data_IF_227777115849
#
_entry.id   IF_227777115849
#
_cell.length_a   1.000
_cell.length_b   1.000
_cell.length_c   1.000
_cell.angle_alpha   90.00
_cell.angle_beta   90.00
_cell.angle_gamma   90.00
#
_symmetry.space_group_name_H-M   'P 1'
#
loop_
_entity.id
_entity.type
_entity.pdbx_description
1 polymer ?
#
# COMPACT_ATOMS: atom_id res chain seq x y z
N UNK A 1 -8.42 -2.16 22.35
CA UNK A 1 -6.68 -2.21 21.53
C UNK A 1 -5.55 -1.13 22.01
N UNK A 2 -4.83 -1.88 22.17
CA UNK A 2 -3.19 -1.41 22.58
C UNK A 2 -2.91 -0.22 21.39
N UNK A 3 -2.59 0.97 22.24
CA UNK A 3 -2.39 2.36 21.30
C UNK A 3 -1.27 2.12 20.69
N UNK A 4 -1.41 2.25 19.45
CA UNK A 4 -0.14 2.13 18.05
C UNK A 4 0.77 3.61 18.68
N UNK A 5 1.81 3.65 18.42
CA UNK A 5 2.58 4.86 18.65
C UNK A 5 2.56 6.09 17.59
N UNK A 6 2.29 7.31 17.54
CA UNK A 6 2.13 8.33 17.22
C UNK A 6 3.01 8.16 15.54
N UNK A 7 2.56 8.31 14.00
CA UNK A 7 2.86 8.37 13.07
C UNK A 7 3.76 9.37 13.24
N UNK A 8 4.97 9.60 12.38
CA UNK A 8 5.59 11.00 12.05
C UNK A 8 4.92 11.88 11.32
N UNK A 9 5.08 13.06 11.72
CA UNK A 9 4.00 14.04 10.57
C UNK A 9 4.25 13.55 9.09
N UNK A 10 5.64 13.75 9.05
CA UNK A 10 6.14 13.14 7.67
C UNK A 10 5.15 12.12 6.93
N UNK A 11 5.12 10.74 7.40
CA UNK A 11 4.31 9.80 7.20
C UNK A 11 2.94 9.82 6.67
N UNK A 12 2.44 10.99 7.86
CA UNK A 12 1.17 11.14 7.62
C UNK A 12 0.56 11.92 6.40
N UNK A 13 1.99 13.02 5.98
CA UNK A 13 2.05 13.61 4.99
C UNK A 13 1.93 12.70 4.03
N UNK A 14 2.83 12.05 3.80
CA UNK A 14 2.68 10.66 2.21
C UNK A 14 1.82 10.33 2.14
N UNK A 15 1.04 9.75 3.08
CA UNK A 15 -0.17 8.79 3.20
C UNK A 15 -1.16 9.95 2.44
N UNK A 16 -1.31 11.35 3.23
CA UNK A 16 -2.46 12.32 3.09
C UNK A 16 -2.10 13.19 1.08
N UNK A 17 -1.03 12.39 0.79
CA UNK A 17 -0.68 13.18 -0.42
C UNK A 17 -1.19 12.12 -1.40
N UNK A 18 -0.93 10.31 -1.20
CA UNK A 18 -1.50 9.38 -2.08
C UNK A 18 -3.15 9.66 -2.19
N UNK A 19 -3.45 9.53 -0.84
CA UNK A 19 -4.82 9.55 -1.12
C UNK A 19 -5.51 10.91 -1.27
N UNK A 20 -5.18 11.95 -1.35
CA UNK A 20 -5.41 13.00 -1.94
C UNK A 20 -5.13 13.62 -3.25
N UNK A 21 -4.23 12.85 -3.73
CA UNK A 21 -4.18 12.92 -4.80
C UNK A 21 -4.85 13.42 -6.42
N UNK A 22 -4.61 14.37 -7.30
CA UNK A 22 -5.47 14.67 -8.06
C UNK A 22 -6.18 14.11 -9.09
N UNK A 23 -5.41 13.14 -9.42
CA UNK A 23 -5.85 12.14 -10.56
C UNK A 23 -5.97 11.08 -10.03
N UNK A 24 -5.66 10.21 -9.40
CA UNK A 24 -5.16 9.25 -8.99
C UNK A 24 -5.59 8.92 -7.16
N UNK A 25 -6.10 10.28 -6.76
CA UNK A 25 -6.74 10.13 -5.61
C UNK A 25 -8.20 9.81 -5.42
N UNK A 26 -9.05 10.34 -3.68
CA UNK A 26 -9.93 10.54 -3.67
C UNK A 26 -10.54 11.69 -4.05
N UNK A 27 -12.02 11.66 -4.20
CA UNK A 27 -12.68 13.26 -4.78
C UNK A 27 -12.86 13.90 -2.81
N UNK A 28 -12.89 15.30 -3.56
CA UNK A 28 -13.69 15.86 -2.22
C UNK A 28 -14.72 15.65 -1.24
N UNK A 29 -15.29 15.53 -2.02
CA UNK A 29 -16.72 14.53 -1.16
C UNK A 29 -16.94 13.05 -1.02
N UNK A 30 -15.49 12.04 -1.29
CA UNK A 30 -15.30 10.95 -1.29
C UNK A 30 -14.37 11.01 0.26
N UNK A 31 -13.68 12.37 0.22
CA UNK A 31 -12.64 12.78 1.11
C UNK A 31 -13.83 12.32 2.51
N UNK A 32 -14.52 13.67 2.13
CA UNK A 32 -15.32 13.98 3.67
C UNK A 32 -16.13 13.00 4.07
N UNK A 33 -16.91 12.31 3.23
CA UNK A 33 -17.29 10.72 3.53
C UNK A 33 -16.46 9.97 4.53
N UNK A 34 -15.18 9.77 3.95
CA UNK A 34 -14.36 8.58 4.70
C UNK A 34 -14.33 9.61 6.24
N UNK A 35 -13.71 10.71 5.97
CA UNK A 35 -13.13 11.33 7.65
C UNK A 35 -14.28 11.35 8.25
N UNK A 36 -15.88 11.09 8.11
CA UNK A 36 -16.91 11.08 8.87
C UNK A 36 -17.19 9.31 9.08
N UNK A 37 -17.05 8.46 8.68
CA UNK A 37 -17.36 7.70 9.20
C UNK A 37 -15.75 6.95 9.97
N UNK A 38 -15.04 7.60 9.80
CA UNK A 38 -13.64 7.50 10.90
C UNK A 38 -13.68 8.28 12.16
N UNK A 39 -15.14 8.72 12.03
CA UNK A 39 -14.76 9.57 13.24
C UNK A 39 -13.94 10.91 13.38
N UNK A 40 -13.07 11.36 12.55
CA UNK A 40 -12.44 12.44 11.88
C UNK A 40 -12.64 13.52 11.80
N UNK A 41 -12.72 14.57 12.58
CA UNK A 41 -13.15 16.17 12.27
C UNK A 41 -12.84 16.83 11.38
N UNK A 42 -13.27 17.68 9.92
CA UNK A 42 -12.72 17.78 9.09
C UNK A 42 -12.69 19.69 9.04
N UNK A 43 -11.37 20.30 9.36
CA UNK A 43 -11.82 21.61 9.90
C UNK A 43 -11.97 22.38 9.04
N UNK A 44 -10.57 21.86 7.78
CA UNK A 44 -10.88 22.83 6.31
C UNK A 44 -11.35 22.14 5.10
N UNK A 45 -12.75 21.70 5.00
CA UNK A 45 -13.34 21.29 3.57
C UNK A 45 -13.08 21.90 1.98
N UNK A 46 -12.35 23.39 2.72
CA UNK A 46 -12.12 24.21 1.02
C UNK A 46 -10.92 24.01 0.45
N UNK A 47 -9.97 23.39 1.63
CA UNK A 47 -8.52 23.82 0.72
C UNK A 47 -8.14 22.57 -0.19
N UNK A 48 -6.70 21.94 -0.69
CA UNK A 48 -6.44 21.51 -1.38
C UNK A 48 -6.51 19.95 -0.48
N UNK A 49 -7.36 18.84 -1.07
CA UNK A 49 -7.43 17.21 -1.09
C UNK A 49 -6.68 17.09 0.12
N UNK A 50 -5.70 16.90 -0.07
CA UNK A 50 -3.78 16.34 0.23
C UNK A 50 -3.91 17.21 1.78
N UNK A 51 -3.98 18.26 1.76
CA UNK A 51 -4.03 18.92 3.42
C UNK A 51 -5.29 19.27 3.79
N UNK A 52 -5.87 18.71 3.32
CA UNK A 52 -7.24 18.61 3.86
C UNK A 52 -7.20 17.53 4.86
N UNK A 53 -6.77 16.21 4.09
CA UNK A 53 -6.32 15.01 4.65
C UNK A 53 -5.65 14.94 6.14
N UNK A 54 -4.45 15.82 5.33
CA UNK A 54 -3.72 16.05 6.47
C UNK A 54 -3.50 16.44 8.04
N UNK A 55 -3.99 17.62 7.70
CA UNK A 55 -4.74 18.51 9.07
C UNK A 55 -6.04 17.58 9.39
N UNK A 56 -6.59 17.22 9.34
CA UNK A 56 -7.44 15.98 9.54
C UNK A 56 -7.32 15.09 10.15
N UNK A 57 -5.99 13.97 10.12
CA UNK A 57 -5.53 13.22 10.60
C UNK A 57 -4.24 13.35 11.35
N UNK A 58 -3.73 14.74 11.46
CA UNK A 58 -2.79 15.13 12.10
C UNK A 58 -3.04 15.66 13.35
N UNK A 59 -4.11 16.47 13.34
CA UNK A 59 -5.28 17.09 14.41
C UNK A 59 -6.19 16.05 15.63
N UNK A 60 -6.61 14.74 14.52
CA UNK A 60 -6.58 13.42 15.31
C UNK A 60 -6.10 12.62 15.83
N UNK A 61 -5.10 12.65 15.81
CA UNK A 61 -3.73 11.80 16.13
C UNK A 61 -3.06 12.63 17.47
N UNK A 62 -2.84 13.88 17.46
CA UNK A 62 -2.38 14.73 18.37
C UNK A 62 -3.36 14.74 19.43
N UNK A 63 -4.99 14.72 19.12
CA UNK A 63 -5.67 14.73 20.45
C UNK A 63 -6.20 13.28 20.75
N UNK A 64 -5.63 12.09 20.06
CA UNK A 64 -5.72 10.66 20.53
C UNK A 64 -4.55 10.44 21.41
N UNK A 65 -3.61 10.87 21.00
CA UNK A 65 -1.89 10.53 21.79
C UNK A 65 -1.76 9.08 21.17
N UNK A 66 -1.86 8.70 19.52
CA UNK A 66 -1.82 7.80 19.08
C UNK A 66 -2.43 7.62 17.50
N UNK A 67 -1.87 7.09 16.44
CA UNK A 67 -2.19 6.44 15.42
C UNK A 67 -3.16 5.35 14.60
N UNK A 68 -3.76 5.03 16.00
CA UNK A 68 -5.13 4.11 15.80
C UNK A 68 -6.36 4.39 14.62
N UNK A 69 -6.80 5.89 15.07
CA UNK A 69 -7.65 6.46 14.11
C UNK A 69 -6.84 6.61 12.72
N UNK A 70 -5.83 7.21 12.84
CA UNK A 70 -5.65 6.71 10.99
C UNK A 70 -5.43 5.89 10.73
N UNK A 71 -4.93 4.63 10.91
CA UNK A 71 -5.07 3.08 10.69
C UNK A 71 -6.32 3.25 10.39
N UNK A 72 -7.46 3.33 11.32
CA UNK A 72 -9.24 2.48 10.87
C UNK A 72 -9.50 3.61 9.21
N UNK A 73 -9.01 4.91 9.58
CA UNK A 73 -8.91 6.08 8.32
C UNK A 73 -8.17 5.06 7.06
N UNK A 74 -7.44 4.47 7.04
CA UNK A 74 -6.67 3.60 5.92
C UNK A 74 -7.85 2.83 5.52
N UNK A 75 -7.90 1.44 6.47
CA UNK A 75 -8.54 0.07 6.35
C UNK A 75 -9.81 0.86 5.68
N UNK A 76 -10.51 1.95 5.99
CA UNK A 76 -11.68 2.01 5.18
C UNK A 76 -11.59 2.66 4.02
N UNK A 77 -10.73 3.34 3.75
CA UNK A 77 -10.24 3.99 2.44
C UNK A 77 -9.79 3.05 1.63
N UNK A 78 -8.86 2.08 2.18
CA UNK A 78 -9.23 0.77 1.34
C UNK A 78 -9.74 -0.54 1.67
N UNK A 79 -10.72 -0.64 1.92
CA UNK A 79 -11.78 -1.04 1.63
C UNK A 79 -11.99 -2.15 0.36
N UNK A 80 -11.60 -2.99 0.34
CA UNK A 80 -11.39 -3.99 -1.20
C UNK A 80 -12.52 -3.82 -1.61
N UNK A 81 -13.89 -3.67 -0.97
CA UNK A 81 -15.78 -3.89 -1.18
C UNK A 81 -16.31 -2.78 -1.91
N UNK A 82 -15.34 -0.78 -1.82
CA UNK A 82 -15.45 0.23 -2.30
C UNK A 82 -14.69 -0.04 -3.73
N UNK A 83 -14.01 -0.50 -3.97
CA UNK A 83 -13.29 -0.74 -5.40
C UNK A 83 -13.43 -1.87 -6.28
N UNK A 84 -14.36 -2.85 -5.78
CA UNK A 84 -14.77 -4.45 -6.75
C UNK A 84 -14.38 -3.97 -8.39
N UNK A 85 -14.42 -2.42 -9.23
CA UNK A 85 -14.70 -2.27 -10.40
C UNK A 85 -13.12 -1.65 -10.59
N UNK A 86 -12.58 -1.20 -9.78
CA UNK A 86 -10.90 -0.60 -9.55
C UNK A 86 -9.94 -1.13 -9.33
N UNK A 87 -9.54 -2.19 -9.46
CA UNK A 87 -8.89 -3.32 -8.94
C UNK A 87 -7.24 -2.47 -9.27
N UNK A 88 -6.99 -2.24 -10.81
CA UNK A 88 -5.44 -1.31 -11.11
C UNK A 88 -5.56 -0.38 -9.81
N UNK A 89 -6.26 0.38 -9.46
CA UNK A 89 -6.12 1.41 -8.90
C UNK A 89 -5.98 0.95 -7.46
N UNK A 90 -6.82 -0.06 -7.11
CA UNK A 90 -6.39 -0.18 -5.57
C UNK A 90 -5.00 -0.93 -5.59
N UNK A 91 -5.03 -1.56 -6.19
CA UNK A 91 -3.44 -2.62 -6.19
C UNK A 91 -2.60 -1.20 -6.62
N UNK A 92 -2.54 -0.41 -6.93
CA UNK A 92 -1.31 0.84 -6.99
C UNK A 92 -1.41 1.82 -5.96
N UNK A 93 -2.71 2.16 -4.90
CA UNK A 93 -2.70 2.84 -3.98
C UNK A 93 -2.12 1.89 -2.67
N UNK A 94 -2.39 0.66 -2.96
CA UNK A 94 -2.15 -0.68 -1.82
C UNK A 94 -0.59 -0.58 -1.82
N UNK A 95 0.50 -0.28 -2.80
CA UNK A 95 1.51 -0.40 -3.10
C UNK A 95 1.94 1.41 -2.30
N UNK A 96 1.56 2.42 -2.74
CA UNK A 96 2.56 3.33 -2.65
C UNK A 96 2.11 3.88 -1.01
N UNK A 97 1.10 3.44 -0.24
CA UNK A 97 0.36 2.96 0.86
C UNK A 97 1.54 2.17 1.64
N UNK A 98 1.86 0.78 1.31
CA UNK A 98 2.70 0.34 1.91
C UNK A 98 4.18 0.16 1.95
N UNK A 99 4.51 1.27 0.96
CA UNK A 99 6.15 2.02 0.53
C UNK A 99 6.32 2.62 1.94
N UNK A 100 5.14 3.55 2.52
CA UNK A 100 5.23 4.38 3.36
C UNK A 100 5.19 3.80 4.94
N UNK A 101 3.71 2.87 4.67
CA UNK A 101 3.52 2.19 6.28
C UNK A 101 5.01 1.19 6.82
N UNK A 102 5.49 0.92 5.84
CA UNK A 102 6.65 -0.10 6.20
C UNK A 102 7.72 0.56 6.74
N UNK A 103 7.84 1.76 6.77
CA UNK A 103 8.50 2.25 7.88
C UNK A 103 8.13 2.56 9.27
N UNK A 104 6.63 2.24 9.41
CA UNK A 104 5.64 2.73 10.48
C UNK A 104 6.20 0.87 11.03
N UNK A 105 6.22 0.11 10.07
CA UNK A 105 6.16 -1.30 10.77
C UNK A 105 4.44 -2.38 10.50
N UNK A 106 3.96 -1.56 9.17
CA UNK A 106 2.70 -1.75 9.03
C UNK A 106 2.72 -2.15 7.69
N UNK A 107 1.54 -2.61 7.35
CA UNK A 107 1.52 -3.72 6.14
C UNK A 107 -0.30 -3.67 5.60
N UNK A 108 -0.57 -3.51 4.47
CA UNK A 108 -2.25 -3.22 3.96
C UNK A 108 -2.32 -4.80 3.16
N UNK A 109 -3.07 -5.23 3.72
CA UNK A 109 -2.88 -6.66 2.89
C UNK A 109 -4.05 -6.47 1.86
N UNK A 110 -4.73 -7.08 1.20
CA UNK A 110 -5.45 -7.40 -0.18
C UNK A 110 -7.12 -7.41 0.29
N UNK A 111 -7.15 -7.58 1.70
CA UNK A 111 -8.34 -7.59 2.59
C UNK A 111 -8.75 -6.61 3.27
N UNK A 112 -7.89 -5.42 2.82
CA UNK A 112 -7.40 -3.85 3.41
C UNK A 112 -7.85 -3.89 4.58
N UNK A 113 -7.14 -4.70 5.91
CA UNK A 113 -6.85 -4.77 6.92
C UNK A 113 -5.08 -4.43 6.96
N UNK A 114 -4.89 -3.78 8.01
CA UNK A 114 -3.12 -3.52 8.69
C UNK A 114 -2.67 -4.42 8.97
N UNK A 115 -1.70 -5.29 8.74
CA UNK A 115 -0.39 -6.48 9.70
C UNK A 115 0.20 -5.34 10.56
N UNK A 116 0.94 -6.20 11.62
CA UNK A 116 2.38 -5.80 11.58
C UNK A 116 3.52 -6.68 10.48
N UNK A 117 4.76 -5.72 9.98
CA UNK A 117 5.90 -6.33 9.36
C UNK A 117 6.94 -5.42 10.24
N UNK A 118 8.25 -5.69 10.09
CA UNK A 118 9.53 -5.60 9.70
C UNK A 118 9.19 -4.27 9.62
N UNK A 119 9.98 -2.66 10.09
CA UNK A 119 10.35 -1.44 9.88
C UNK A 119 11.19 -1.41 8.81
N UNK A 120 10.96 -0.81 7.78
CA UNK A 120 11.90 -0.39 6.87
C UNK A 120 12.81 0.51 6.98
N UNK A 121 14.02 0.85 6.88
CA UNK A 121 14.56 1.98 7.07
C UNK A 121 15.14 2.59 5.58
N UNK A 122 15.00 2.34 4.58
CA UNK A 122 15.57 2.99 3.15
C UNK A 122 14.49 2.93 2.42
N UNK A 123 14.38 3.60 1.13
CA UNK A 123 13.56 3.79 -0.25
C UNK A 123 13.73 2.26 -0.62
N UNK A 124 14.39 1.60 -0.75
CA UNK A 124 14.46 0.27 -1.12
C UNK A 124 14.27 -0.82 -0.29
N UNK A 125 14.48 -0.89 0.77
CA UNK A 125 13.65 -1.62 1.65
C UNK A 125 12.32 -1.37 1.28
N UNK A 126 11.82 -0.33 1.45
CA UNK A 126 10.26 0.02 1.55
C UNK A 126 9.69 -0.62 0.35
N UNK A 127 10.15 -0.03 -1.19
CA UNK A 127 9.70 -0.36 -2.26
C UNK A 127 9.60 -1.85 -2.50
N UNK A 128 10.82 -2.73 -1.89
CA UNK A 128 10.69 -4.18 -1.94
C UNK A 128 9.53 -4.66 -1.33
N UNK A 129 9.06 -4.02 0.03
CA UNK A 129 8.29 -4.70 0.81
C UNK A 129 6.88 -4.62 0.59
N UNK A 130 6.55 -3.43 -0.67
CA UNK A 130 5.41 -2.64 -1.43
C UNK A 130 5.03 -3.77 -2.81
N UNK A 131 6.42 -4.61 -3.42
CA UNK A 131 6.59 -4.89 -4.40
C UNK A 131 4.44 -5.24 -5.40
N UNK A 132 4.59 -4.08 -5.89
CA UNK A 132 3.68 -4.56 -7.04
C UNK A 132 3.27 -5.19 -8.33
N UNK A 133 4.52 -5.75 -8.46
CA UNK A 133 5.01 -6.43 -9.55
C UNK A 133 4.71 -7.96 -9.39
N UNK A 134 4.75 -8.28 -8.57
CA UNK A 134 4.21 -9.94 -7.26
C UNK A 134 2.76 -9.75 -7.43
N UNK A 135 1.91 -8.77 -7.53
CA UNK A 135 0.67 -8.53 -6.66
C UNK A 135 -0.18 -8.85 -8.70
N UNK A 136 1.00 -7.90 -9.49
CA UNK A 136 0.41 -7.90 -11.15
C UNK A 136 0.68 -9.45 -11.65
N UNK A 137 1.81 -10.08 -10.96
CA UNK A 137 1.61 -11.58 -11.47
C UNK A 137 0.78 -11.92 -10.82
N UNK A 138 0.67 -12.74 -9.77
CA UNK A 138 -0.78 -13.06 -8.98
C UNK A 138 -1.96 -13.04 -9.64
N UNK A 139 -2.94 -11.75 -9.40
CA UNK A 139 -3.34 -11.75 -10.85
C UNK A 139 -3.89 -12.03 -12.12
N UNK A 140 -2.71 -12.42 -12.56
CA UNK A 140 -2.64 -13.07 -13.95
C UNK A 140 -2.81 -14.32 -14.04
N UNK A 141 -2.92 -15.00 -12.83
CA UNK A 141 -3.09 -16.80 -12.87
C UNK A 141 -1.28 -17.16 -13.38
N UNK A 142 -0.11 -16.03 -13.08
CA UNK A 142 1.48 -16.25 -13.35
C UNK A 142 1.82 -17.76 -12.60
N UNK A 143 2.47 -18.82 -13.42
CA UNK A 143 2.46 -20.32 -12.48
C UNK A 143 3.71 -19.90 -11.22
N UNK A 144 3.27 -20.58 -10.63
CA UNK A 144 3.93 -20.33 -9.00
C UNK A 144 5.64 -20.33 -9.21
N UNK A 145 6.22 -21.40 -10.32
CA UNK A 145 7.35 -21.55 -10.52
C UNK A 145 7.89 -19.96 -11.06
N UNK A 146 7.10 -19.56 -12.19
CA UNK A 146 7.92 -17.68 -12.16
C UNK A 146 7.48 -16.97 -10.90
N UNK A 147 6.75 -16.91 -10.01
CA UNK A 147 6.78 -16.45 -8.62
C UNK A 147 8.07 -16.56 -7.92
N UNK A 148 8.44 -17.90 -7.60
CA UNK A 148 9.47 -18.46 -6.85
C UNK A 148 10.30 -18.01 -7.64
N UNK A 149 10.98 -17.90 -8.71
CA UNK A 149 12.53 -17.50 -9.61
C UNK A 149 12.73 -15.73 -9.68
N UNK A 150 11.83 -15.45 -9.44
CA UNK A 150 11.82 -13.87 -9.94
C UNK A 150 11.71 -13.04 -8.36
N UNK A 151 11.50 -13.86 -7.44
CA UNK A 151 11.36 -13.07 -6.40
C UNK A 151 11.74 -11.91 -5.91
N UNK A 152 13.30 -12.05 -6.08
CA UNK A 152 14.14 -10.87 -5.64
C UNK A 152 14.39 -9.60 -6.51
N UNK A 153 13.74 -9.92 -7.96
CA UNK A 153 13.73 -8.83 -9.16
C UNK A 153 12.55 -8.43 -9.32
N UNK A 154 11.25 -9.59 -8.34
CA UNK A 154 10.09 -8.21 -8.63
C UNK A 154 9.96 -7.28 -7.56
N UNK A 155 11.00 -7.25 -6.21
CA UNK A 155 11.71 -6.05 -5.36
C UNK A 155 11.48 -5.17 -6.20
N UNK A 156 12.41 -4.92 -7.01
CA UNK A 156 13.24 -3.94 -7.39
C UNK A 156 12.18 -3.42 -9.26
N UNK A 157 11.50 -3.91 -9.30
CA UNK A 157 10.38 -3.45 -10.76
C UNK A 157 11.52 -3.42 -11.77
N UNK A 158 12.42 -4.20 -11.79
CA UNK A 158 13.21 -4.23 -12.86
C UNK A 158 12.69 -5.53 -13.81
N UNK A 159 11.90 -4.99 -14.90
CA UNK A 159 11.65 -6.35 -15.86
C UNK A 159 12.23 -7.12 -16.63
N UNK A 160 13.47 -6.39 -16.93
CA UNK A 160 14.21 -7.15 -17.49
C UNK A 160 14.96 -8.50 -17.13
N UNK A 161 15.17 -8.36 -15.86
CA UNK A 161 16.11 -9.33 -14.85
C UNK A 161 14.41 -10.71 -14.13
N UNK A 162 13.45 -10.14 -14.22
CA UNK A 162 11.90 -10.56 -13.96
C UNK A 162 11.93 -11.79 -15.01
N UNK A 163 11.69 -11.31 -16.18
CA UNK A 163 11.87 -11.89 -17.60
C UNK A 163 12.97 -12.74 -17.79
N UNK A 164 14.10 -12.88 -17.40
CA UNK A 164 15.43 -13.27 -17.87
C UNK A 164 15.43 -14.85 -16.57
N UNK A 165 14.94 -14.46 -14.99
CA UNK A 165 14.66 -15.34 -14.36
C UNK A 165 13.54 -16.33 -14.68
N UNK A 166 12.52 -15.76 -15.01
CA UNK A 166 11.68 -16.57 -15.64
C UNK A 166 11.82 -17.40 -16.57
N UNK A 167 12.39 -17.36 -17.49
CA UNK A 167 13.26 -18.12 -18.71
C UNK A 167 13.97 -19.01 -17.82
N UNK A 168 14.68 -18.58 -17.36
CA UNK A 168 15.52 -19.61 -16.61
C UNK A 168 14.43 -21.21 -16.02
N UNK A 169 13.20 -20.48 -15.17
CA UNK A 169 12.71 -21.33 -14.44
C UNK A 169 12.10 -22.56 -15.66
N UNK A 170 11.84 -22.02 -16.88
CA UNK A 170 11.41 -22.99 -18.05
C UNK A 170 12.72 -24.20 -18.39
N UNK A 171 13.95 -23.66 -18.85
CA UNK A 171 15.04 -24.93 -18.57
C UNK A 171 14.98 -25.66 -17.45
N UNK A 172 15.52 -24.63 -16.37
CA UNK A 172 15.38 -25.85 -14.76
C UNK A 172 14.08 -26.99 -14.92
N UNK A 173 13.11 -26.67 -14.99
CA UNK A 173 11.93 -27.28 -15.15
C UNK A 173 11.98 -27.92 -16.78
N UNK A 174 12.71 -28.19 -17.49
CA UNK A 174 12.41 -29.12 -18.49
C UNK A 174 13.88 -30.22 -17.78
N UNK A 175 15.01 -29.35 -17.73
CA UNK A 175 16.07 -30.34 -16.68
C UNK A 175 15.51 -31.43 -15.43
N UNK A 176 14.78 -30.72 -14.91
CA UNK A 176 13.87 -31.76 -13.75
C UNK A 176 13.32 -33.53 -14.51
N UNK A 177 12.08 -32.67 -15.24
CA UNK A 177 11.86 -33.83 -15.96
C UNK A 177 12.16 -35.06 -17.19
N UNK A 178 13.06 -34.15 -17.81
CA UNK A 178 13.80 -34.72 -19.05
C UNK A 178 14.69 -35.39 -17.73
N UNK A 179 15.36 -35.33 -17.06
CA UNK A 179 16.68 -35.82 -16.29
C UNK A 179 17.87 -35.51 -16.74
N UNK A 180 18.19 -34.54 -17.28
CA UNK A 180 19.27 -33.73 -17.88
C UNK A 180 19.84 -32.82 -16.74
#
# INVERSE_FOLDING_TARGET
MTALKKFDLSVIESISKILGDTSEGFTGSEIGKLLSESRIPDPNPGITKWKRLFEALKQKQEIDDCSNNVCVFIQNAMNPARHFNKQEWFSSNRYKLNQVLSFEGLSLGEDGKLGRIQKASTLSEAAARASKLRDSLLNRNVHADVLKFCKEELLFDNYFHAVFEATKSVAEKIRRKTGL
#
